data_IF_262655229030
#
_entry.id   IF_262655229030
#
_cell.length_a   1.000
_cell.length_b   1.000
_cell.length_c   1.000
_cell.angle_alpha   90.00
_cell.angle_beta   90.00
_cell.angle_gamma   90.00
#
_symmetry.space_group_name_H-M   'P 1'
#
loop_
_entity.id
_entity.type
_entity.pdbx_description
1 polymer ?
#
# COMPACT_ATOMS: atom_id res chain seq x y z
N UNK A 1 -7.05 -2.59 11.96
CA UNK A 1 -6.43 -3.73 11.38
C UNK A 1 -7.61 -5.05 10.77
N UNK A 2 -8.93 -4.66 11.99
CA UNK A 2 -10.10 -5.73 12.00
C UNK A 2 -10.95 -5.50 10.12
N UNK A 3 -10.46 -3.91 9.82
CA UNK A 3 -11.48 -4.09 8.69
C UNK A 3 -10.76 -4.87 7.20
N UNK A 4 -9.27 -4.44 6.91
CA UNK A 4 -8.55 -5.21 6.41
C UNK A 4 -8.59 -7.03 6.65
N UNK A 5 -9.02 -7.69 7.94
CA UNK A 5 -9.31 -8.97 8.32
C UNK A 5 -10.63 -9.58 7.13
N UNK A 6 -11.28 -8.57 7.51
CA UNK A 6 -12.75 -8.90 7.06
C UNK A 6 -12.57 -8.80 5.12
N UNK A 7 -12.09 -7.82 5.14
CA UNK A 7 -12.55 -6.98 3.64
C UNK A 7 -11.51 -6.44 2.69
N UNK A 8 -11.79 -6.65 1.38
CA UNK A 8 -10.51 -6.03 0.66
C UNK A 8 -10.63 -4.46 1.28
N UNK A 9 -9.35 -4.12 2.07
CA UNK A 9 -9.31 -2.35 1.89
C UNK A 9 -9.01 -1.51 1.22
N UNK A 10 -8.92 -0.95 0.46
CA UNK A 10 -8.14 0.13 -0.03
C UNK A 10 -7.72 1.28 0.73
N UNK A 11 -6.65 2.01 0.42
CA UNK A 11 -6.35 3.62 0.61
C UNK A 11 -5.85 3.88 -0.30
N UNK A 12 -6.77 5.18 -0.27
CA UNK A 12 -6.99 6.24 -1.47
C UNK A 12 -5.97 7.58 -1.27
N UNK A 13 -5.09 8.11 -2.20
CA UNK A 13 -4.66 9.93 -2.09
C UNK A 13 -4.78 10.51 -3.53
N UNK A 14 -4.86 11.68 -2.91
CA UNK A 14 -5.04 12.54 -4.64
C UNK A 14 -3.63 12.53 -5.37
N UNK A 15 -2.65 11.95 -4.45
CA UNK A 15 -1.76 11.93 -5.24
C UNK A 15 -1.10 10.73 -6.36
N UNK A 16 -0.69 10.82 -7.78
CA UNK A 16 -1.05 9.69 -8.22
C UNK A 16 0.14 8.53 -8.20
N UNK A 17 0.89 9.23 -7.73
CA UNK A 17 2.34 8.38 -6.95
C UNK A 17 2.51 8.13 -5.89
N UNK A 18 2.62 6.58 -5.72
CA UNK A 18 2.94 5.85 -4.42
C UNK A 18 3.62 6.21 -3.40
N UNK A 19 5.00 6.40 -4.24
CA UNK A 19 6.35 6.36 -3.10
C UNK A 19 6.36 8.40 -3.46
N UNK A 20 5.52 8.89 -3.68
CA UNK A 20 5.88 10.61 -3.79
C UNK A 20 5.12 10.89 -2.46
N UNK A 21 3.99 10.28 -2.07
CA UNK A 21 3.08 10.81 -0.99
C UNK A 21 3.22 10.17 0.25
N UNK A 22 2.33 10.49 1.37
CA UNK A 22 2.23 9.92 2.94
C UNK A 22 1.76 8.11 2.88
N UNK A 23 0.79 7.95 1.52
CA UNK A 23 1.03 6.37 1.83
C UNK A 23 2.32 5.49 1.62
N UNK A 24 3.14 5.95 1.16
CA UNK A 24 4.75 5.14 1.34
C UNK A 24 4.79 4.95 2.80
N UNK A 25 4.42 5.72 3.54
CA UNK A 25 5.40 5.19 5.00
C UNK A 25 4.14 4.65 5.63
N UNK A 26 2.86 4.55 5.58
CA UNK A 26 1.62 3.61 5.51
C UNK A 26 1.91 2.17 5.26
N UNK A 27 2.16 2.11 4.02
CA UNK A 27 2.34 0.77 3.26
C UNK A 27 3.72 0.09 4.12
N UNK A 28 4.58 0.94 4.17
CA UNK A 28 6.37 -0.06 4.83
C UNK A 28 5.65 -0.03 6.44
N UNK A 29 5.07 0.43 7.16
CA UNK A 29 4.71 -0.31 8.40
C UNK A 29 3.47 -1.35 8.36
N UNK A 30 2.54 -1.07 7.33
CA UNK A 30 1.73 -2.32 6.76
C UNK A 30 2.65 -3.66 6.80
N UNK A 31 3.91 -3.58 5.89
CA UNK A 31 5.00 -4.87 5.65
C UNK A 31 4.99 -4.96 6.97
N UNK A 32 5.93 -4.04 7.44
CA UNK A 32 6.44 -4.63 8.67
C UNK A 32 5.97 -5.20 9.59
N UNK A 33 4.43 -4.70 9.82
CA UNK A 33 3.48 -6.02 10.38
C UNK A 33 3.10 -7.14 10.05
N UNK A 34 3.60 -7.60 8.80
CA UNK A 34 3.15 -8.80 8.39
C UNK A 34 2.17 -8.40 7.03
N UNK A 35 2.01 -7.56 6.67
CA UNK A 35 1.01 -7.60 5.38
C UNK A 35 1.26 -7.17 4.13
N UNK A 36 0.51 -8.29 3.01
CA UNK A 36 0.77 -8.11 1.54
C UNK A 36 0.19 -6.58 1.38
N UNK A 37 1.04 -5.67 1.11
CA UNK A 37 0.33 -4.20 0.99
C UNK A 37 0.69 -4.47 -1.38
N UNK A 38 -0.22 -3.98 -1.47
CA UNK A 38 -0.11 -3.76 -3.55
C UNK A 38 -0.43 -1.99 -3.60
N UNK A 39 -0.06 -1.90 -4.27
CA UNK A 39 0.24 -0.27 -5.37
C UNK A 39 -1.04 -0.87 -6.51
N UNK A 40 -1.92 -0.11 -6.30
CA UNK A 40 -3.21 0.05 -7.55
C UNK A 40 -2.74 0.77 -8.98
N UNK A 41 -2.39 0.78 -9.47
CA UNK A 41 -1.20 1.78 -10.66
C UNK A 41 -2.33 2.38 -11.82
N UNK A 42 -2.81 1.26 -12.11
CA UNK A 42 -3.96 1.20 -13.35
C UNK A 42 -5.11 0.16 -13.12
N UNK A 43 -6.23 -0.30 -13.78
CA UNK A 43 -7.03 -1.33 -13.61
C UNK A 43 -6.22 -2.42 -14.32
N UNK A 44 -5.23 -2.73 -14.95
CA UNK A 44 -4.42 -3.80 -15.28
C UNK A 44 -3.23 -3.51 -14.53
N UNK A 45 -2.41 -2.66 -13.61
CA UNK A 45 -1.00 -3.06 -13.50
C UNK A 45 -1.27 -2.84 -11.66
N UNK A 46 -0.26 -3.94 -11.05
CA UNK A 46 -0.70 -3.58 -9.83
C UNK A 46 0.64 -4.07 -9.12
N UNK A 47 1.50 -3.15 -8.21
CA UNK A 47 2.67 -3.75 -8.03
C UNK A 47 2.78 -4.17 -6.75
N UNK A 48 3.55 -5.15 -6.10
CA UNK A 48 3.38 -5.48 -4.88
C UNK A 48 4.53 -4.80 -4.16
N UNK A 49 4.02 -4.03 -2.80
CA UNK A 49 5.14 -2.91 -2.28
C UNK A 49 6.35 -3.91 -1.58
N UNK A 50 7.32 -2.97 -1.53
CA UNK A 50 8.74 -3.71 -1.03
C UNK A 50 9.19 -3.02 0.09
N UNK A 51 9.44 -3.11 1.43
CA UNK A 51 10.40 -2.01 2.34
C UNK A 51 11.61 -2.11 1.40
N UNK A 52 11.58 -0.89 1.27
CA UNK A 52 13.13 0.09 0.56
C UNK A 52 13.78 0.66 2.10
N UNK A 53 14.68 -0.26 2.58
CA UNK A 53 15.88 -0.29 3.47
C UNK A 53 16.74 0.58 3.45
N UNK A 54 16.31 2.02 2.96
CA UNK A 54 17.28 2.84 3.05
C UNK A 54 17.67 3.52 4.49
#
# INVERSE_FOLDING_TARGET
MELAEKKKTAIMCSEALWFKCHRRYIADELVKLGWIVKHIITKERVIKHRLNNN
#
